data_IF_783285335164
#
_entry.id   IF_783285335164
#
_cell.length_a   1.000
_cell.length_b   1.000
_cell.length_c   1.000
_cell.angle_alpha   90.00
_cell.angle_beta   90.00
_cell.angle_gamma   90.00
#
_symmetry.space_group_name_H-M   'P 1'
#
loop_
_entity.id
_entity.type
_entity.pdbx_description
1 polymer ?
#
# COMPACT_ATOMS: atom_id res chain seq x y z
N UNK A 1 15.45 -16.57 4.72
CA UNK A 1 15.94 -14.79 4.32
C UNK A 1 15.01 -14.02 5.12
N UNK A 2 13.65 -14.13 5.11
CA UNK A 2 13.00 -12.84 5.61
C UNK A 2 13.14 -12.53 7.39
N UNK A 3 13.38 -13.58 7.72
CA UNK A 3 14.15 -14.08 9.28
C UNK A 3 15.32 -13.32 9.68
N UNK A 4 16.28 -13.56 8.63
CA UNK A 4 17.73 -13.21 8.84
C UNK A 4 17.50 -11.33 8.67
N UNK A 5 16.94 -10.78 7.51
CA UNK A 5 16.67 -9.67 7.62
C UNK A 5 16.15 -8.71 8.83
N UNK A 6 15.43 -9.39 9.57
CA UNK A 6 14.61 -9.33 10.34
C UNK A 6 15.48 -8.70 11.60
N UNK A 7 16.50 -9.78 11.80
CA UNK A 7 17.55 -9.49 13.16
C UNK A 7 18.71 -8.69 12.65
N UNK A 8 18.69 -8.18 11.59
CA UNK A 8 19.47 -6.79 11.81
C UNK A 8 19.39 -5.73 12.43
N UNK A 9 20.92 -5.04 12.93
CA UNK A 9 20.94 -4.24 13.56
C UNK A 9 20.55 -2.66 12.85
N UNK A 10 19.37 -2.40 13.63
CA UNK A 10 18.63 -1.09 12.84
C UNK A 10 19.36 0.19 12.63
N UNK A 11 20.22 0.37 13.84
CA UNK A 11 21.30 1.28 14.44
C UNK A 11 23.03 1.34 13.34
N UNK A 12 22.96 0.18 12.24
CA UNK A 12 24.10 0.38 11.77
C UNK A 12 24.20 1.53 10.53
N UNK A 13 25.15 1.67 9.78
CA UNK A 13 25.21 3.16 9.00
C UNK A 13 24.66 2.58 7.47
N UNK A 14 25.01 1.36 7.19
CA UNK A 14 25.05 0.57 5.66
C UNK A 14 25.02 -0.94 6.03
N UNK A 15 24.62 -1.31 4.82
CA UNK A 15 24.32 -3.05 4.91
C UNK A 15 25.11 -3.64 3.39
N UNK A 16 25.64 -4.36 3.01
CA UNK A 16 25.53 -5.00 1.96
C UNK A 16 24.46 -6.15 1.27
N UNK A 17 24.23 -5.39 0.26
CA UNK A 17 23.25 -6.17 -0.69
C UNK A 17 23.79 -8.05 -0.81
N UNK A 18 22.96 -8.51 -0.39
CA UNK A 18 23.03 -9.88 -0.98
C UNK A 18 23.52 -10.35 -2.55
N UNK A 19 24.53 -11.13 -2.58
CA UNK A 19 25.29 -11.30 -3.96
C UNK A 19 25.72 -10.16 -4.70
N UNK A 20 25.61 -9.13 -4.65
CA UNK A 20 26.28 -7.98 -5.24
C UNK A 20 27.56 -7.17 -4.49
N UNK A 21 26.82 -7.84 -3.36
CA UNK A 21 27.92 -6.52 -2.42
C UNK A 21 27.86 -5.12 -2.50
N UNK A 22 26.62 -4.28 -3.18
CA UNK A 22 26.39 -3.19 -2.96
C UNK A 22 25.98 -2.95 -1.62
N UNK A 23 26.26 -1.31 -1.34
CA UNK A 23 26.63 -0.98 -0.38
C UNK A 23 25.22 -0.53 -0.44
N UNK A 24 24.57 0.08 0.70
CA UNK A 24 23.23 0.02 0.86
C UNK A 24 23.34 1.36 2.09
N UNK A 25 22.79 2.15 2.16
CA UNK A 25 23.39 3.10 3.18
C UNK A 25 22.03 3.31 4.21
N UNK A 26 21.50 3.61 5.37
CA UNK A 26 20.58 3.58 6.50
C UNK A 26 20.19 5.13 6.72
N UNK A 27 19.38 5.74 5.28
CA UNK A 27 18.91 6.31 5.15
C UNK A 27 17.99 6.71 5.45
N UNK A 28 17.11 5.35 5.92
CA UNK A 28 15.27 5.36 6.19
C UNK A 28 15.42 4.86 8.10
N UNK A 29 16.75 4.48 9.07
CA UNK A 29 15.98 4.31 9.82
C UNK A 29 15.91 2.73 10.01
N UNK A 30 16.35 2.00 8.98
CA UNK A 30 16.14 0.30 9.50
C UNK A 30 14.71 0.17 8.69
N UNK A 31 14.17 0.92 8.05
CA UNK A 31 13.03 0.50 7.81
C UNK A 31 12.55 -1.23 7.36
N UNK A 32 13.46 -1.38 6.30
CA UNK A 32 13.48 -2.57 5.67
C UNK A 32 13.50 -3.83 7.25
N UNK A 33 14.03 -4.16 7.52
CA UNK A 33 14.55 -4.81 9.11
C UNK A 33 12.69 -5.20 9.90
N UNK A 34 12.10 -3.78 9.94
CA UNK A 34 10.64 -3.96 10.27
C UNK A 34 9.65 -4.48 9.16
N UNK A 35 10.02 -4.11 7.75
CA UNK A 35 8.92 -4.89 6.54
C UNK A 35 9.63 -6.31 6.98
N UNK A 36 10.98 -6.84 6.67
CA UNK A 36 10.98 -8.31 7.05
C UNK A 36 10.54 -8.60 8.19
N UNK A 37 10.72 -8.45 8.95
CA UNK A 37 9.80 -8.53 10.35
C UNK A 37 7.98 -9.44 10.57
N UNK A 38 7.46 -8.26 9.28
CA UNK A 38 6.17 -8.31 9.07
C UNK A 38 5.80 -9.66 7.69
N UNK A 39 6.90 -9.10 6.79
CA UNK A 39 6.80 -10.68 5.85
C UNK A 39 7.36 -12.12 6.40
N UNK A 40 7.92 -12.03 7.61
CA UNK A 40 8.74 -13.66 8.35
C UNK A 40 7.23 -13.69 9.13
N UNK A 41 6.78 -13.00 9.92
CA UNK A 41 5.41 -13.27 10.63
C UNK A 41 4.51 -13.67 10.41
N UNK A 42 4.11 -13.04 8.53
CA UNK A 42 2.86 -13.61 7.92
C UNK A 42 3.23 -14.70 7.33
N UNK A 43 4.61 -15.72 7.00
CA UNK A 43 5.01 -16.79 6.33
C UNK A 43 5.21 -17.73 6.97
N UNK A 44 5.97 -17.55 8.14
CA UNK A 44 6.37 -18.53 9.25
C UNK A 44 5.29 -19.80 9.79
N UNK A 45 3.87 -19.36 10.01
CA UNK A 45 2.83 -20.23 10.24
C UNK A 45 1.85 -20.78 9.27
N UNK A 46 2.23 -20.64 8.36
CA UNK A 46 1.85 -20.77 6.69
C UNK A 46 2.01 -22.46 6.16
N UNK A 47 1.39 -23.30 5.93
CA UNK A 47 1.78 -24.42 5.95
C UNK A 47 0.71 -25.26 4.88
N UNK A 48 -0.08 -24.26 4.36
CA UNK A 48 -1.10 -24.20 2.75
C UNK A 48 -0.53 -23.81 1.89
N UNK A 49 0.08 -24.79 0.50
CA UNK A 49 0.42 -24.36 -0.32
C UNK A 49 -0.37 -22.86 -1.40
N UNK A 50 -1.59 -22.70 -1.07
CA UNK A 50 -2.49 -21.90 -1.25
C UNK A 50 -2.52 -20.70 -0.72
N UNK A 51 -2.23 -20.45 0.57
CA UNK A 51 -1.76 -19.89 1.32
C UNK A 51 -0.18 -19.07 1.30
N UNK A 52 0.48 -20.04 1.27
CA UNK A 52 1.28 -19.49 0.67
C UNK A 52 2.01 -18.49 -0.74
N UNK A 53 1.26 -19.25 -1.51
CA UNK A 53 0.94 -18.96 -2.83
C UNK A 53 0.50 -17.55 -2.83
N UNK A 54 -0.88 -17.32 -2.35
CA UNK A 54 -0.83 -15.81 -2.02
C UNK A 54 -0.27 -14.78 -1.09
N UNK A 55 0.41 -15.39 -0.07
CA UNK A 55 1.63 -14.69 0.64
C UNK A 55 2.29 -14.09 -0.39
N UNK A 56 2.60 -14.94 -1.05
CA UNK A 56 3.92 -15.02 -1.49
C UNK A 56 3.99 -13.48 -3.07
N UNK A 57 2.61 -14.02 -3.23
CA UNK A 57 1.89 -12.81 -4.60
C UNK A 57 1.79 -11.39 -4.06
N UNK A 58 1.76 -11.60 -2.63
CA UNK A 58 1.54 -10.08 -1.87
C UNK A 58 2.95 -9.59 -1.81
N UNK A 59 3.87 -10.26 -1.35
CA UNK A 59 4.78 -9.77 -1.04
C UNK A 59 6.10 -9.93 -2.19
N UNK A 60 5.73 -10.37 -3.17
CA UNK A 60 6.81 -10.00 -4.60
C UNK A 60 5.38 -9.97 -5.99
N UNK A 61 4.97 -9.77 -5.80
CA UNK A 61 3.86 -9.11 -6.89
C UNK A 61 2.89 -10.87 -7.71
N UNK A 62 1.75 -9.99 -8.08
CA UNK A 62 1.09 -11.85 -9.09
C UNK A 62 2.02 -11.98 -9.95
N UNK A 63 3.28 -11.96 -10.74
CA UNK A 63 4.04 -12.45 -11.78
C UNK A 63 4.46 -13.49 -10.62
N UNK A 64 4.34 -13.63 -9.16
CA UNK A 64 5.34 -14.81 -8.78
C UNK A 64 4.35 -15.72 -8.40
N UNK A 65 4.68 -17.20 -8.67
CA UNK A 65 3.97 -17.92 -9.02
C UNK A 65 2.74 -18.30 -9.89
N UNK A 66 3.43 -17.90 -11.64
CA UNK A 66 1.98 -17.92 -12.65
C UNK A 66 0.85 -18.86 -12.75
N UNK A 67 1.41 -20.06 -12.23
CA UNK A 67 1.04 -21.49 -13.08
C UNK A 67 -0.01 -21.81 -12.28
N UNK A 68 -1.15 -21.35 -10.75
CA UNK A 68 -2.25 -21.90 -10.14
C UNK A 68 -3.28 -21.38 -10.80
N UNK A 69 -4.23 -21.85 -11.56
CA UNK A 69 -4.95 -21.65 -11.86
C UNK A 69 -6.07 -21.18 -11.00
N UNK A 70 -6.26 -20.09 -10.02
CA UNK A 70 -6.85 -19.46 -8.90
C UNK A 70 -7.02 -18.22 -9.27
N UNK A 71 -6.64 -17.08 -10.37
CA UNK A 71 -7.11 -15.88 -10.27
C UNK A 71 -7.97 -15.27 -10.14
N UNK A 72 -8.95 -15.95 -9.32
CA UNK A 72 -10.31 -15.49 -9.19
C UNK A 72 -10.92 -14.75 -8.04
N UNK A 73 -9.90 -13.54 -7.83
CA UNK A 73 -10.23 -12.31 -6.98
C UNK A 73 -9.60 -11.19 -7.59
N UNK A 74 -8.90 -10.89 -8.94
CA UNK A 74 -9.16 -9.50 -9.40
C UNK A 74 -10.49 -8.91 -9.67
N UNK A 75 -10.50 -7.79 -9.46
CA UNK A 75 -12.10 -7.05 -9.89
C UNK A 75 -11.74 -7.00 -11.55
N UNK A 76 -12.56 -7.34 -12.62
CA UNK A 76 -12.62 -7.57 -14.09
C UNK A 76 -11.81 -5.99 -14.62
N UNK A 77 -11.16 -5.25 -14.25
CA UNK A 77 -10.75 -3.81 -14.37
C UNK A 77 -9.85 -3.61 -13.53
N UNK A 78 -9.30 -4.32 -12.74
CA UNK A 78 -8.35 -3.76 -11.34
C UNK A 78 -6.92 -3.90 -12.17
N UNK A 79 -6.35 -2.88 -12.28
CA UNK A 79 -5.02 -2.48 -12.86
C UNK A 79 -4.33 -2.65 -11.89
N UNK A 80 -2.82 -3.08 -11.99
CA UNK A 80 -1.60 -3.05 -11.43
C UNK A 80 -0.62 -2.57 -11.77
N UNK A 81 0.39 -1.69 -10.77
CA UNK A 81 1.21 -0.64 -11.48
C UNK A 81 2.38 -1.23 -11.74
N UNK A 82 2.44 -2.62 -11.62
CA UNK A 82 3.83 -3.56 -11.89
C UNK A 82 3.55 -3.93 -13.15
N UNK A 83 2.58 -4.10 -13.71
CA UNK A 83 2.15 -5.00 -15.03
C UNK A 83 1.94 -3.27 -15.80
N UNK A 84 2.38 -1.70 -15.63
CA UNK A 84 2.14 -1.08 -16.57
C UNK A 84 3.16 0.22 -16.70
N UNK A 85 3.66 -0.43 -15.81
CA UNK A 85 5.30 0.45 -15.36
C UNK A 85 6.41 0.45 -15.10
N UNK A 86 7.46 0.39 -15.46
CA UNK A 86 9.05 -0.05 -14.74
C UNK A 86 9.08 0.11 -13.52
N UNK A 87 9.80 -0.74 -12.50
CA UNK A 87 9.79 -0.65 -11.08
C UNK A 87 11.42 -0.41 -10.99
N UNK A 88 11.69 0.54 -10.14
CA UNK A 88 13.03 1.19 -9.68
C UNK A 88 12.66 1.60 -8.42
N UNK A 89 12.06 1.53 -7.44
CA UNK A 89 11.74 1.84 -6.05
C UNK A 89 13.07 2.67 -5.15
N UNK A 90 13.61 3.50 -5.78
CA UNK A 90 14.40 4.38 -4.57
C UNK A 90 14.37 5.47 -3.56
N UNK A 91 12.95 5.74 -3.24
CA UNK A 91 12.52 6.60 -3.10
C UNK A 91 11.06 6.40 -1.21
N UNK A 92 11.19 6.85 -0.27
CA UNK A 92 9.79 6.57 0.33
C UNK A 92 8.77 7.41 0.46
N UNK A 93 7.69 7.03 0.40
CA UNK A 93 6.30 7.61 0.23
C UNK A 93 5.49 7.15 1.08
N UNK A 94 5.21 8.36 2.10
CA UNK A 94 3.95 8.42 2.90
C UNK A 94 2.55 8.92 2.70
N UNK A 95 1.25 8.28 3.02
CA UNK A 95 -0.05 8.34 2.67
C UNK A 95 -0.40 8.80 4.22
N UNK A 96 -0.93 9.57 4.49
CA UNK A 96 -2.06 10.40 5.13
C UNK A 96 -3.72 10.70 4.82
N UNK A 97 -4.54 10.40 5.69
CA UNK A 97 -6.12 10.49 5.30
C UNK A 97 -6.87 11.23 6.36
N UNK A 98 -7.07 12.77 5.73
CA UNK A 98 -8.13 13.11 6.72
C UNK A 98 -9.25 12.67 6.70
N UNK A 99 -9.96 12.20 7.65
CA UNK A 99 -11.60 12.03 7.73
C UNK A 99 -12.22 12.90 8.28
N UNK A 100 -13.21 13.66 7.52
CA UNK A 100 -14.57 14.43 7.73
C UNK A 100 -15.59 13.93 7.95
N UNK A 101 -16.86 14.67 8.80
CA UNK A 101 -18.00 14.31 8.87
C UNK A 101 -18.45 15.57 9.63
N UNK A 102 -20.07 16.17 9.05
CA UNK A 102 -20.66 16.62 9.68
C UNK A 102 -21.05 16.79 11.24
N UNK A 103 -20.36 17.83 11.49
CA UNK A 103 -20.98 18.05 13.35
C UNK A 103 -19.71 17.45 14.28
N UNK A 104 -19.05 16.63 13.74
CA UNK A 104 -17.76 16.53 14.27
C UNK A 104 -16.08 16.82 13.59
N UNK A 105 -15.25 16.59 14.25
CA UNK A 105 -13.81 17.46 14.49
C UNK A 105 -13.22 16.73 13.42
N UNK A 106 -12.20 17.19 12.63
CA UNK A 106 -11.77 16.38 11.75
C UNK A 106 -10.54 15.33 12.40
N UNK A 107 -10.17 14.21 11.66
CA UNK A 107 -9.31 13.23 12.76
C UNK A 107 -8.62 12.73 11.53
N UNK A 108 -6.99 11.98 11.98
CA UNK A 108 -6.28 11.47 10.97
C UNK A 108 -6.46 9.73 10.81
N UNK A 109 -6.22 9.19 9.81
CA UNK A 109 -6.66 7.60 9.20
C UNK A 109 -5.79 7.03 10.27
N UNK A 110 -4.48 7.45 10.44
CA UNK A 110 -3.49 7.01 11.55
C UNK A 110 -3.54 7.18 12.64
N UNK A 111 -4.49 7.68 13.31
CA UNK A 111 -4.86 7.82 14.59
C UNK A 111 -6.03 6.34 14.57
N UNK A 112 -6.96 6.42 13.91
CA UNK A 112 -7.90 5.18 14.18
C UNK A 112 -6.90 3.78 13.72
N UNK A 113 -6.30 3.75 12.85
CA UNK A 113 -5.46 2.69 12.43
C UNK A 113 -4.20 2.62 14.19
N UNK A 114 -4.12 3.27 15.04
CA UNK A 114 -3.01 2.90 15.89
C UNK A 114 -4.12 2.14 16.93
N UNK A 115 -5.63 2.70 17.04
CA UNK A 115 -6.33 2.06 17.71
C UNK A 115 -7.40 0.77 17.44
N UNK A 116 -6.79 0.27 15.92
CA UNK A 116 -7.58 -0.96 15.75
C UNK A 116 -8.70 -0.50 15.26
N UNK A 117 -9.32 0.81 14.95
CA UNK A 117 -10.57 0.70 14.71
C UNK A 117 -10.80 1.31 13.33
N UNK A 118 -11.97 0.77 13.08
CA UNK A 118 -12.90 1.24 11.62
C UNK A 118 -13.61 2.12 11.42
N UNK A 119 -13.62 2.49 10.59
CA UNK A 119 -14.63 3.78 10.17
C UNK A 119 -15.71 3.36 9.96
N UNK A 120 -16.59 4.07 9.94
CA UNK A 120 -18.03 4.09 10.18
C UNK A 120 -18.24 4.68 8.38
N UNK A 121 -19.68 4.05 8.18
CA UNK A 121 -19.88 4.65 6.88
C UNK A 121 -20.21 6.33 6.64
N UNK A 122 -20.77 6.96 5.34
CA UNK A 122 -20.71 8.23 5.30
C UNK A 122 -19.44 9.30 5.73
N UNK A 123 -18.54 9.18 6.01
CA UNK A 123 -17.07 9.57 5.84
C UNK A 123 -16.93 10.14 4.71
N UNK A 124 -16.12 11.47 4.96
CA UNK A 124 -15.47 12.14 3.26
C UNK A 124 -13.68 12.05 3.59
N UNK A 125 -13.47 11.66 2.71
CA UNK A 125 -11.85 10.98 3.25
C UNK A 125 -11.04 11.49 1.94
N UNK A 126 -10.03 12.43 2.80
CA UNK A 126 -9.05 13.38 1.90
C UNK A 126 -7.75 12.64 1.92
N UNK A 127 -7.39 12.46 0.85
CA UNK A 127 -5.52 11.40 1.19
C UNK A 127 -4.82 12.28 0.44
N UNK A 128 -3.72 12.57 1.24
CA UNK A 128 -2.65 13.09 1.18
C UNK A 128 -1.13 12.59 1.17
N UNK A 129 -0.20 13.17 0.03
CA UNK A 129 1.36 12.47 0.31
C UNK A 129 1.31 13.51 1.68
N UNK A 130 1.59 12.76 2.81
CA UNK A 130 2.21 13.77 3.95
C UNK A 130 3.50 13.60 4.22
N UNK A 131 4.26 12.87 3.21
CA UNK A 131 5.46 13.09 3.56
C UNK A 131 6.37 12.32 2.00
N UNK A 132 7.37 12.91 1.99
CA UNK A 132 8.53 11.75 1.03
C UNK A 132 10.53 11.98 1.18
N UNK A 133 10.60 11.06 0.59
CA UNK A 133 12.25 11.62 0.49
C UNK A 133 12.91 12.01 -0.65
N UNK A 134 11.65 12.08 -1.96
CA UNK A 134 11.95 12.62 -3.33
C UNK A 134 12.54 13.77 -3.36
N UNK A 135 14.39 14.02 -3.92
CA UNK A 135 15.34 14.73 -4.16
C UNK A 135 13.81 16.37 -4.88
N UNK A 136 13.92 17.32 -4.35
CA UNK A 136 13.55 18.29 -4.71
C UNK A 136 13.63 18.80 -6.27
N UNK A 137 15.04 18.06 -7.12
CA UNK A 137 15.31 18.32 -8.01
C UNK A 137 14.61 17.62 -9.14
N UNK A 138 14.07 16.47 -8.64
CA UNK A 138 13.18 15.26 -9.77
C UNK A 138 11.83 15.50 -9.54
N UNK A 139 11.22 16.39 -8.33
CA UNK A 139 9.48 16.66 -7.93
C UNK A 139 9.04 16.98 -9.32
N UNK A 140 9.47 18.14 -9.69
CA UNK A 140 8.97 18.83 -11.27
C UNK A 140 8.68 17.60 -12.10
N UNK A 141 9.65 16.51 -12.52
CA UNK A 141 9.86 15.35 -13.26
C UNK A 141 8.35 14.18 -12.58
N UNK A 142 8.29 14.42 -11.45
CA UNK A 142 7.00 13.53 -11.17
C UNK A 142 6.08 13.52 -11.21
N UNK A 143 4.64 12.07 -11.83
CA UNK A 143 3.54 12.21 -12.19
C UNK A 143 3.28 11.30 -10.70
N UNK A 144 2.17 12.00 -10.43
CA UNK A 144 1.44 11.37 -9.26
C UNK A 144 -0.16 10.50 -10.16
N UNK A 145 0.37 9.09 -9.76
CA UNK A 145 -0.79 8.39 -10.18
C UNK A 145 -1.48 7.55 -8.94
N UNK A 146 -3.14 7.84 -8.49
CA UNK A 146 -3.38 6.85 -7.85
C UNK A 146 -4.12 5.53 -8.27
N UNK A 147 -4.32 4.65 -7.36
CA UNK A 147 -5.45 3.78 -7.22
C UNK A 147 -6.04 3.42 -6.04
N UNK A 148 -7.74 3.54 -6.47
CA UNK A 148 -8.44 3.47 -5.09
C UNK A 148 -9.44 2.18 -5.42
N UNK A 149 -8.94 1.25 -4.42
CA UNK A 149 -9.39 -0.37 -4.63
C UNK A 149 -10.78 -0.70 -3.69
N UNK A 150 -11.93 -0.64 -4.35
CA UNK A 150 -13.20 -1.05 -3.67
C UNK A 150 -13.13 -2.73 -4.56
N UNK A 151 -13.77 -3.08 -3.11
CA UNK A 151 -13.87 -4.96 -3.58
C UNK A 151 -15.28 -5.49 -2.58
N UNK A 152 -15.37 -6.58 -2.78
CA UNK A 152 -16.47 -7.52 -2.18
C UNK A 152 -17.65 -7.01 -2.58
N UNK A 153 -18.42 -8.06 -1.74
CA UNK A 153 -20.34 -8.43 -2.51
C UNK A 153 -21.12 -7.09 -2.51
N UNK A 154 -20.54 -6.05 -1.79
CA UNK A 154 -21.76 -4.80 -1.43
C UNK A 154 -21.63 -3.57 -3.11
N UNK A 155 -19.92 -4.22 -3.33
CA UNK A 155 -19.18 -2.95 -4.86
C UNK A 155 -19.54 -3.91 -5.76
N UNK A 156 -19.38 -4.76 -5.90
CA UNK A 156 -20.53 -6.24 -7.02
C UNK A 156 -22.02 -5.31 -7.57
N UNK A 157 -23.01 -5.27 -5.94
CA UNK A 157 -24.43 -5.71 -6.53
C UNK A 157 -24.36 -4.05 -6.74
N UNK A 158 -23.58 -3.14 -6.48
CA UNK A 158 -23.55 -1.71 -6.75
C UNK A 158 -23.16 -1.21 -7.85
N UNK A 159 -22.49 -2.68 -8.72
CA UNK A 159 -21.75 -2.11 -9.92
C UNK A 159 -20.51 -0.80 -9.62
N UNK A 160 -19.84 -0.69 -8.67
CA UNK A 160 -18.49 -0.05 -8.36
C UNK A 160 -17.68 -0.47 -7.45
N UNK A 161 -17.05 -1.38 -8.03
CA UNK A 161 -15.96 -2.58 -8.26
C UNK A 161 -15.01 -1.37 -8.49
N UNK A 162 -13.33 -0.84 -8.27
CA UNK A 162 -12.49 0.12 -8.59
C UNK A 162 -11.33 -0.66 -8.52
N UNK A 163 -10.58 -0.47 -9.09
CA UNK A 163 -9.16 -0.67 -9.17
C UNK A 163 -7.79 -0.15 -10.37
N UNK A 164 -8.69 0.68 -10.99
CA UNK A 164 -7.66 1.76 -12.39
C UNK A 164 -6.95 2.66 -11.57
N UNK A 165 -5.55 2.93 -12.38
CA UNK A 165 -4.64 3.56 -11.60
C UNK A 165 -4.98 4.59 -12.65
N UNK A 166 -5.11 5.37 -11.68
CA UNK A 166 -5.43 7.18 -12.78
C UNK A 166 -4.18 8.12 -12.41
N UNK A 167 -4.20 9.22 -13.05
CA UNK A 167 -3.39 10.00 -13.03
C UNK A 167 -3.89 11.28 -12.39
N UNK A 168 -3.17 11.75 -11.01
CA UNK A 168 -3.67 12.60 -10.21
C UNK A 168 -2.76 13.99 -9.68
N UNK A 169 -3.04 14.36 -8.79
CA UNK A 169 -2.32 15.32 -8.02
C UNK A 169 -2.07 14.92 -6.95
N UNK A 170 -1.26 15.86 -5.95
CA UNK A 170 -0.69 14.64 -4.29
C UNK A 170 -1.79 14.73 -3.57
N UNK A 171 -3.14 15.24 -3.96
CA UNK A 171 -4.59 15.02 -3.53
C UNK A 171 -5.57 14.07 -4.12
N UNK A 172 -5.92 13.19 -2.92
CA UNK A 172 -7.36 12.27 -3.39
C UNK A 172 -8.95 11.82 -2.26
N UNK A 173 -10.00 12.79 -3.29
CA UNK A 173 -11.00 12.66 -2.22
C UNK A 173 -11.81 11.82 -2.88
N UNK A 174 -12.10 11.49 -1.55
CA UNK A 174 -13.20 9.84 -1.71
C UNK A 174 -14.02 10.16 -0.32
N UNK A 175 -15.26 8.37 -0.51
CA UNK A 175 -15.97 8.60 0.16
C UNK A 175 -16.53 7.45 1.05
N UNK A 176 -16.46 7.06 2.31
CA UNK A 176 -16.84 5.52 2.73
C UNK A 176 -18.33 5.14 2.79
N UNK A 177 -18.19 4.90 1.40
CA UNK A 177 -19.47 4.01 0.91
C UNK A 177 -20.03 2.58 1.38
N UNK A 178 -19.07 1.66 1.42
CA UNK A 178 -19.26 0.31 1.50
C UNK A 178 -18.63 -0.50 2.51
N UNK A 179 -18.85 -1.44 2.80
CA UNK A 179 -18.35 -2.40 3.70
C UNK A 179 -17.00 -3.17 3.43
N UNK A 180 -16.30 -2.76 4.07
CA UNK A 180 -14.43 -4.51 3.84
C UNK A 180 -13.51 -3.69 2.57
N UNK A 181 -12.55 -4.35 2.78
CA UNK A 181 -11.68 -3.79 2.43
C UNK A 181 -11.25 -3.04 1.49
N UNK A 182 -11.38 -1.45 1.90
CA UNK A 182 -10.75 -0.47 1.21
C UNK A 182 -9.75 -0.19 0.92
N UNK A 183 -8.36 -0.19 0.28
CA UNK A 183 -7.14 0.91 0.28
C UNK A 183 -7.32 1.57 -0.57
N UNK A 184 -6.44 2.23 -0.56
CA UNK A 184 -5.88 3.49 -1.85
C UNK A 184 -4.32 3.53 -1.44
N UNK A 185 -3.68 3.63 -2.96
CA UNK A 185 -2.57 3.03 -3.68
C UNK A 185 -1.52 4.62 -3.90
N UNK A 186 -0.45 5.44 -3.84
CA UNK A 186 -0.34 6.24 -4.92
C UNK A 186 1.23 5.77 -5.16
N UNK A 187 1.73 6.48 -6.51
CA UNK A 187 2.56 5.83 -6.90
C UNK A 187 3.34 7.40 -7.63
N UNK A 188 4.57 7.37 -7.64
CA UNK A 188 5.27 8.60 -7.87
C UNK A 188 6.44 7.68 -8.89
N UNK A 189 6.19 8.56 -10.77
CA UNK A 189 6.67 8.40 -11.72
C UNK A 189 7.79 9.13 -12.32
N UNK A 190 8.70 9.12 -12.91
CA UNK A 190 9.64 10.10 -13.75
C UNK A 190 9.45 8.87 -15.26
N UNK A 191 9.03 9.94 -16.03
CA UNK A 191 8.60 8.90 -17.31
C UNK A 191 7.46 7.68 -17.48
N UNK A 192 8.34 6.53 -17.67
CA UNK A 192 7.23 5.40 -17.32
C UNK A 192 8.14 4.94 -15.83
N UNK A 193 8.97 4.99 -14.95
CA UNK A 193 9.46 4.37 -14.40
C UNK A 193 9.12 4.85 -13.09
N UNK A 194 8.53 3.95 -12.03
CA UNK A 194 7.90 3.85 -10.71
C UNK A 194 8.92 3.67 -9.46
N UNK A 195 9.34 5.10 -9.17
CA UNK A 195 10.18 5.83 -8.58
C UNK A 195 10.01 5.66 -6.77
N UNK A 196 8.77 5.68 -6.30
CA UNK A 196 7.95 5.57 -5.26
C UNK A 196 6.93 4.99 -5.10
N UNK A 197 6.30 4.25 -4.08
CA UNK A 197 4.95 4.07 -4.10
C UNK A 197 4.49 4.03 -2.35
N UNK A 198 3.14 3.99 -2.09
CA UNK A 198 2.25 3.65 -0.94
C UNK A 198 1.29 3.51 -1.12
N UNK A 199 0.97 2.56 -0.07
CA UNK A 199 -0.45 2.02 0.24
C UNK A 199 -1.09 2.52 1.85
N UNK A 200 -2.12 2.76 1.89
CA UNK A 200 -2.80 2.53 2.89
C UNK A 200 -4.22 1.73 2.87
N UNK A 201 -4.39 1.13 3.80
CA UNK A 201 -5.72 0.32 3.88
C UNK A 201 -6.87 1.20 4.91
N UNK A 202 -7.90 1.24 4.82
CA UNK A 202 -8.72 2.22 5.13
C UNK A 202 -9.84 1.05 5.70
N UNK A 203 -10.09 0.79 6.94
CA UNK A 203 -11.13 -0.15 7.37
C UNK A 203 -12.21 0.44 7.72
N UNK A 204 -13.30 -0.18 6.78
CA UNK A 204 -14.38 0.47 7.09
C UNK A 204 -14.94 -0.61 7.73
N UNK A 205 -15.93 -0.67 8.69
CA UNK A 205 -17.11 -1.41 9.38
C UNK A 205 -18.44 -0.54 9.49
N UNK A 206 -19.56 -1.03 9.05
CA UNK A 206 -20.64 -0.11 8.71
C UNK A 206 -21.76 -0.14 9.81
N UNK A 207 -21.54 -1.45 10.35
CA UNK A 207 -22.25 -1.76 11.90
C UNK A 207 -21.38 -1.49 13.11
N UNK A 208 -20.29 -1.70 13.13
CA UNK A 208 -19.31 -1.33 14.23
C UNK A 208 -18.22 -0.48 14.43
N UNK A 209 -18.05 0.24 13.22
CA UNK A 209 -17.19 1.04 13.35
C UNK A 209 -17.29 2.46 13.62
N UNK A 210 -16.20 3.31 14.55
CA UNK A 210 -16.33 4.11 15.38
C UNK A 210 -16.59 5.72 14.84
N UNK A 211 -16.54 6.60 15.18
CA UNK A 211 -16.98 7.75 14.38
C UNK A 211 -15.97 9.11 15.08
#
# INVERSE_FOLDING_TARGET
MFEFLSEEDADRSYWYALGSNQQISNDDNGKFIKKAKKAFNKLKDLDSEDELTDAYRELFGRGFAKETAKAQYAAPYEEFAENKFNVDIRYNLKLECMITQPGFRPKLLTEFLARHWALKANKQLQFDISSHDIPRSLLSNVTWYWKVRNTGYEARRRNNERGQIVVGSMRKNEHTSFNRNHYVECYALIGDTMIARAKIDVPINTITGSD
#
